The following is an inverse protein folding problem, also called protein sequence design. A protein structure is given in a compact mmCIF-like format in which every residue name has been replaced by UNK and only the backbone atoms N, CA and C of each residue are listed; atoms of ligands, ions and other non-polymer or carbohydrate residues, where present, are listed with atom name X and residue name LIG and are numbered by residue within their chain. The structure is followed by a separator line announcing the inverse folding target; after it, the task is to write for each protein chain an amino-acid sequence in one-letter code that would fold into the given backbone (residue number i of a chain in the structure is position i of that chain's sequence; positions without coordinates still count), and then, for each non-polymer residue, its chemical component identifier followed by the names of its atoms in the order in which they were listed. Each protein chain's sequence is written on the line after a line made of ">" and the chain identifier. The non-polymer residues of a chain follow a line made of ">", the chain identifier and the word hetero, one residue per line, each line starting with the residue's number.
data_IF_375990100216
#
_entry.id   IF_375990100216
#
_cell.length_a   1.000
_cell.length_b   1.000
_cell.length_c   1.000
_cell.angle_alpha   90.00
_cell.angle_beta   90.00
_cell.angle_gamma   90.00
#
_symmetry.space_group_name_H-M   'P 1'
#
loop_
_entity.id
_entity.type
_entity.pdbx_description
1 polymer ?
#
# COMPACT_ATOMS: atom_id res chain seq x y z
N UNK A 1 22.81 11.70 -15.28
CA UNK A 1 21.40 11.20 -15.46
C UNK A 1 21.45 10.34 -14.17
N UNK A 2 20.54 10.39 -13.63
CA UNK A 2 19.96 9.66 -12.62
C UNK A 2 19.65 8.04 -12.60
N UNK A 3 20.32 7.35 -12.60
CA UNK A 3 20.43 5.84 -12.66
C UNK A 3 19.58 5.14 -12.40
N UNK A 4 18.29 5.64 -11.39
CA UNK A 4 16.80 5.36 -11.19
C UNK A 4 16.18 5.84 -12.56
N UNK A 5 16.67 6.22 -13.79
CA UNK A 5 16.11 6.78 -14.91
C UNK A 5 16.54 5.95 -15.97
N UNK A 6 17.20 4.76 -15.69
CA UNK A 6 17.77 4.00 -16.99
C UNK A 6 16.81 3.16 -17.63
N UNK A 7 16.14 2.79 -18.72
CA UNK A 7 14.93 1.78 -19.37
C UNK A 7 15.38 1.01 -18.66
N UNK A 8 15.05 0.17 -17.79
CA UNK A 8 15.31 -1.28 -17.54
C UNK A 8 15.26 -1.50 -16.03
N UNK A 9 15.87 -0.16 -14.95
CA UNK A 9 16.25 0.05 -13.64
C UNK A 9 14.86 -0.28 -13.11
N UNK A 10 15.01 -2.27 -12.07
CA UNK A 10 14.02 -1.85 -11.20
C UNK A 10 14.14 -0.80 -10.13
N UNK A 11 12.83 0.09 -10.39
CA UNK A 11 12.66 0.70 -9.02
C UNK A 11 11.85 -0.03 -7.96
N UNK A 12 12.70 -0.35 -6.89
CA UNK A 12 12.55 -0.78 -5.75
C UNK A 12 11.17 -0.24 -4.94
N UNK A 13 10.20 -0.93 -4.90
CA UNK A 13 8.79 -0.41 -4.27
C UNK A 13 8.86 -0.55 -2.72
N UNK A 14 9.06 0.46 -2.31
CA UNK A 14 9.36 0.75 -1.07
C UNK A 14 7.20 -0.35 -0.28
N UNK A 15 7.83 -1.19 0.77
CA UNK A 15 7.12 -1.68 1.32
C UNK A 15 7.44 -2.07 2.90
N UNK A 16 6.62 -1.71 3.64
CA UNK A 16 6.78 -2.71 5.45
C UNK A 16 7.01 -3.76 5.59
N UNK A 17 8.95 -3.96 6.17
CA UNK A 17 8.59 -4.73 7.13
C UNK A 17 8.37 -4.74 8.50
N UNK A 18 7.62 -6.21 9.13
CA UNK A 18 7.27 -5.99 9.90
C UNK A 18 8.31 -8.05 11.29
N UNK A 19 8.11 -7.50 12.40
CA UNK A 19 8.69 -8.77 12.86
C UNK A 19 7.47 -9.57 13.39
N UNK A 20 6.60 -8.78 13.57
CA UNK A 20 5.39 -9.65 14.05
C UNK A 20 4.66 -9.13 12.95
N UNK A 21 3.87 -10.35 12.10
CA UNK A 21 2.97 -9.80 11.30
C UNK A 21 1.44 -9.86 11.83
N UNK A 22 1.44 -10.94 12.80
CA UNK A 22 -0.04 -11.05 13.08
C UNK A 22 -0.73 -9.94 14.04
N UNK A 23 0.23 -9.04 14.59
CA UNK A 23 -0.13 -7.50 14.75
C UNK A 23 0.51 -6.37 14.33
N UNK A 24 1.86 -6.43 13.07
CA UNK A 24 1.87 -5.52 12.06
C UNK A 24 2.89 -4.48 13.84
N UNK A 25 3.31 -5.03 14.12
CA UNK A 25 4.11 -4.88 15.46
C UNK A 25 3.53 -3.58 16.58
N UNK A 26 2.13 -3.89 16.18
CA UNK A 26 1.39 -2.95 17.42
C UNK A 26 1.46 -3.52 18.47
N UNK A 27 1.16 -5.09 18.57
CA UNK A 27 1.30 -5.88 19.92
C UNK A 27 -0.35 -6.53 20.35
N UNK A 28 -0.66 -5.90 18.73
CA UNK A 28 -2.33 -5.99 18.95
C UNK A 28 -3.27 -7.51 17.43
N UNK A 29 -3.15 -8.34 18.02
CA UNK A 29 -3.44 -8.72 16.93
C UNK A 29 -4.54 -8.51 15.64
N UNK A 30 -4.43 -8.10 14.39
CA UNK A 30 -5.31 -7.71 13.56
C UNK A 30 -6.83 -8.43 13.88
N UNK A 31 -8.13 -7.53 13.45
CA UNK A 31 -8.97 -7.85 14.04
C UNK A 31 -9.58 -8.97 13.24
N UNK A 32 -9.58 -9.01 11.40
CA UNK A 32 -9.94 -10.30 10.52
C UNK A 32 -9.01 -11.36 11.24
N UNK A 33 -7.55 -11.41 11.64
CA UNK A 33 -7.02 -12.68 12.12
C UNK A 33 -7.80 -12.84 13.21
N UNK A 34 -8.39 -12.36 14.53
CA UNK A 34 -8.67 -12.65 15.36
C UNK A 34 -9.61 -13.42 14.97
N UNK A 35 -10.65 -12.97 14.17
CA UNK A 35 -12.15 -13.08 13.64
C UNK A 35 -11.96 -14.75 13.15
N UNK A 36 -10.51 -15.17 12.82
CA UNK A 36 -10.72 -16.51 12.72
C UNK A 36 -10.16 -17.66 13.41
N UNK A 37 -10.26 -16.86 14.42
CA UNK A 37 -10.21 -17.82 16.29
C UNK A 37 -11.45 -17.79 16.79
N UNK A 38 -11.14 -16.80 17.14
CA UNK A 38 -12.48 -15.99 18.35
C UNK A 38 -13.47 -15.82 17.46
N UNK A 39 -14.69 -17.16 17.84
CA UNK A 39 -15.93 -16.93 17.10
C UNK A 39 -16.74 -15.88 17.49
N UNK A 40 -17.66 -15.63 16.58
CA UNK A 40 -18.78 -14.31 16.80
C UNK A 40 -17.64 -13.09 17.28
N UNK A 41 -16.30 -12.80 17.10
CA UNK A 41 -15.78 -11.88 17.36
C UNK A 41 -15.89 -10.61 16.56
N UNK A 42 -16.00 -9.24 17.40
CA UNK A 42 -16.89 -7.90 16.72
C UNK A 42 -15.43 -6.72 17.27
N UNK A 43 -14.53 -6.54 16.46
CA UNK A 43 -13.95 -5.56 17.04
C UNK A 43 -14.37 -3.98 17.49
N UNK A 44 -15.67 -3.92 17.08
CA UNK A 44 -16.26 -2.53 17.67
C UNK A 44 -16.53 -2.89 19.48
N UNK A 45 -16.64 -4.44 19.94
CA UNK A 45 -17.72 -4.38 20.78
C UNK A 45 -16.31 -5.37 22.07
N UNK A 46 -15.74 -6.32 21.45
CA UNK A 46 -15.00 -6.90 21.85
C UNK A 46 -13.69 -6.04 22.49
N UNK A 47 -12.74 -7.08 23.58
CA UNK A 47 -11.50 -6.64 24.13
C UNK A 47 -10.36 -6.58 22.60
N UNK A 48 -9.61 -5.81 22.39
CA UNK A 48 -8.43 -6.03 21.55
C UNK A 48 -7.32 -6.86 21.87
N UNK A 49 -7.25 -7.91 21.07
CA UNK A 49 -6.72 -9.26 20.96
C UNK A 49 -5.24 -8.76 21.18
N UNK A 50 -4.64 -9.44 22.51
CA UNK A 50 -2.95 -9.30 22.97
C UNK A 50 -2.50 -10.22 22.25
N UNK A 51 -1.25 -9.83 21.33
CA UNK A 51 -0.28 -10.82 20.50
C UNK A 51 0.36 -11.82 21.54
N UNK A 52 0.62 -12.53 21.45
CA UNK A 52 1.81 -13.40 22.58
C UNK A 52 2.50 -13.99 21.58
N UNK A 53 3.02 -13.62 20.28
CA UNK A 53 3.89 -14.33 19.49
C UNK A 53 5.18 -14.23 20.15
N UNK A 54 5.93 -15.08 20.14
CA UNK A 54 7.53 -15.55 21.00
C UNK A 54 8.21 -14.14 19.91
N UNK A 55 9.29 -13.66 20.69
CA UNK A 55 9.59 -12.35 19.26
C UNK A 55 8.92 -11.44 19.21
N UNK A 56 7.85 -10.79 20.02
CA UNK A 56 6.71 -9.77 19.82
C UNK A 56 7.14 -9.23 20.73
N UNK A 57 7.88 -8.29 21.44
CA UNK A 57 7.96 -6.98 22.44
C UNK A 57 6.74 -5.89 22.39
N UNK A 58 6.17 -5.90 21.22
CA UNK A 58 5.04 -4.68 20.83
C UNK A 58 4.93 -4.54 22.10
N UNK A 59 3.51 -4.82 22.22
CA UNK A 59 2.66 -4.83 22.90
C UNK A 59 2.64 -4.78 24.74
N UNK A 60 4.12 -5.20 25.21
CA UNK A 60 4.14 -4.89 26.44
C UNK A 60 3.64 -3.97 27.15
N UNK A 61 3.19 -3.20 26.82
CA UNK A 61 3.11 -1.82 27.17
C UNK A 61 1.05 -1.87 27.29
N UNK A 62 0.27 -2.70 26.71
CA UNK A 62 -0.87 -3.09 26.98
C UNK A 62 -1.21 -4.09 28.43
N UNK A 63 -0.30 -4.48 29.01
CA UNK A 63 0.18 -5.17 30.37
C UNK A 63 -0.38 -4.13 31.54
N UNK A 64 -0.53 -3.09 31.67
CA UNK A 64 -0.40 -1.83 32.55
C UNK A 64 -1.39 -2.03 33.41
N UNK A 65 -1.77 -1.78 34.71
CA UNK A 65 -3.16 -1.89 35.01
C UNK A 65 -4.62 -1.08 34.61
N UNK A 66 -4.21 0.18 33.54
CA UNK A 66 -5.29 0.79 33.13
C UNK A 66 -5.52 0.34 31.79
N UNK A 67 -4.80 -0.33 30.86
CA UNK A 67 -5.33 -0.99 29.63
C UNK A 67 -5.54 -2.13 29.99
N UNK A 68 -5.58 -3.07 30.81
CA UNK A 68 -5.60 -4.48 31.37
C UNK A 68 -7.41 -4.87 30.99
N UNK A 69 -8.71 -3.57 31.17
CA UNK A 69 -9.64 -4.20 31.33
C UNK A 69 -10.22 -4.71 30.21
N UNK A 70 -9.22 -3.37 29.04
CA UNK A 70 -9.39 -3.48 27.71
C UNK A 70 -8.91 -4.23 26.55
N UNK A 71 -8.16 -5.24 27.25
CA UNK A 71 -7.68 -6.14 26.94
C UNK A 71 -7.70 -7.50 26.87
N UNK A 72 -7.54 -8.54 25.90
CA UNK A 72 -7.95 -9.86 25.46
C UNK A 72 -6.70 -10.65 25.29
N UNK A 73 -6.52 -11.66 26.71
CA UNK A 73 -5.40 -12.45 26.62
C UNK A 73 -5.82 -14.19 26.40
N UNK A 74 -7.12 -14.45 25.28
CA UNK A 74 -7.52 -15.42 24.84
C UNK A 74 -6.59 -16.25 23.83
N UNK A 75 -6.13 -15.50 23.17
CA UNK A 75 -4.95 -15.50 22.56
C UNK A 75 -3.10 -16.34 22.78
N UNK A 76 -3.34 -17.03 22.46
CA UNK A 76 -1.69 -18.17 23.19
C UNK A 76 -0.93 -18.00 21.98
N UNK A 77 0.52 -18.05 23.01
CA UNK A 77 1.42 -17.46 21.83
C UNK A 77 1.67 -18.97 20.50
N UNK A 78 1.16 -20.08 20.71
CA UNK A 78 0.62 -20.76 19.23
C UNK A 78 0.01 -20.49 18.24
N UNK A 79 -1.05 -19.63 18.92
CA UNK A 79 -2.16 -18.97 18.18
C UNK A 79 -1.28 -18.12 17.31
N UNK A 80 -1.07 -17.26 17.82
CA UNK A 80 -0.18 -16.24 17.64
C UNK A 80 0.77 -16.46 16.41
N UNK A 81 1.36 -17.40 16.49
CA UNK A 81 2.55 -17.83 15.38
C UNK A 81 1.82 -18.55 13.95
N UNK A 82 0.80 -19.15 14.04
CA UNK A 82 -0.14 -19.45 13.47
C UNK A 82 -0.86 -18.37 12.55
N UNK A 83 -1.39 -17.32 13.26
CA UNK A 83 -1.56 -16.32 13.02
C UNK A 83 -0.67 -15.63 11.91
N UNK A 84 0.60 -15.53 12.59
CA UNK A 84 1.87 -14.65 11.89
C UNK A 84 2.13 -15.32 11.03
N UNK A 85 1.96 -16.68 10.86
CA UNK A 85 2.40 -17.68 9.12
C UNK A 85 1.72 -17.10 8.29
N UNK A 86 0.11 -17.02 8.82
CA UNK A 86 -0.96 -16.78 7.82
C UNK A 86 -1.05 -15.21 7.37
N UNK A 87 -0.47 -14.74 8.36
CA UNK A 87 -0.16 -13.22 7.62
C UNK A 87 0.73 -12.88 6.77
N UNK A 88 1.75 -13.54 6.98
CA UNK A 88 3.11 -13.69 6.51
C UNK A 88 3.20 -13.88 4.50
N UNK A 89 1.96 -14.56 4.56
CA UNK A 89 1.37 -15.40 3.10
C UNK A 89 0.84 -14.37 2.56
N UNK A 90 -0.31 -13.93 3.51
CA UNK A 90 -1.43 -12.83 2.94
C UNK A 90 -0.19 -11.53 2.11
N UNK A 91 0.64 -10.92 3.16
CA UNK A 91 1.56 -10.40 3.01
C UNK A 91 1.83 -9.75 1.54
N UNK A 92 2.83 -11.75 1.40
CA UNK A 92 3.91 -12.27 0.28
C UNK A 92 3.00 -11.80 -0.74
N UNK A 93 1.30 -12.27 -0.63
CA UNK A 93 0.79 -12.31 -1.98
C UNK A 93 0.30 -11.17 -2.53
N UNK A 94 -0.24 -10.34 -1.49
CA UNK A 94 -0.77 -9.03 -1.77
C UNK A 94 0.63 -8.01 -2.22
N UNK A 95 1.63 -7.85 -1.74
CA UNK A 95 2.65 -7.29 -2.22
C UNK A 95 2.97 -7.98 -3.83
N UNK A 96 2.53 -9.09 -4.30
CA UNK A 96 3.02 -9.56 -5.34
C UNK A 96 2.02 -8.99 -6.43
N UNK A 97 0.60 -9.19 -6.08
CA UNK A 97 -0.38 -8.56 -6.31
C UNK A 97 -0.31 -7.11 -7.12
N UNK A 98 0.01 -6.39 -6.22
CA UNK A 98 0.44 -4.92 -6.32
C UNK A 98 1.14 -4.43 -6.47
N UNK A 99 2.33 -5.39 -6.82
CA UNK A 99 4.03 -5.28 -8.20
C UNK A 99 3.50 -5.09 -9.25
N UNK A 100 2.10 -6.47 -9.52
CA UNK A 100 1.42 -6.57 -11.09
C UNK A 100 0.98 -5.48 -10.96
N UNK A 101 0.05 -5.24 -10.60
CA UNK A 101 -0.76 -3.75 -10.60
C UNK A 101 0.00 -2.64 -11.06
N UNK A 102 1.07 -2.28 -9.99
CA UNK A 102 1.92 -1.59 -10.70
C UNK A 102 2.62 -0.86 -12.01
N UNK A 103 2.85 -2.05 -12.18
CA UNK A 103 3.61 -2.56 -13.51
C UNK A 103 3.19 -2.02 -15.00
N UNK A 104 1.82 -2.28 -14.37
CA UNK A 104 1.12 -2.18 -15.60
C UNK A 104 0.18 -0.61 -15.35
N UNK A 105 0.34 -0.04 -14.51
CA UNK A 105 0.01 1.56 -14.42
C UNK A 105 1.42 2.18 -15.13
N UNK A 106 2.52 1.61 -14.78
CA UNK A 106 3.17 2.18 -14.66
C UNK A 106 4.00 2.47 -16.42
N UNK A 107 3.67 1.21 -17.17
CA UNK A 107 3.27 1.61 -18.30
C UNK A 107 2.10 2.18 -19.29
N UNK A 108 1.72 2.48 -18.38
CA UNK A 108 0.13 3.56 -18.95
C UNK A 108 0.83 4.80 -18.66
N UNK A 109 1.46 5.24 -17.70
CA UNK A 109 1.89 6.40 -17.38
C UNK A 109 3.27 7.26 -17.81
N UNK A 110 3.64 5.98 -18.61
CA UNK A 110 5.02 6.15 -19.47
C UNK A 110 4.33 6.99 -20.71
N UNK A 111 3.36 6.99 -21.00
CA UNK A 111 2.87 7.55 -22.58
C UNK A 111 3.12 8.85 -21.91
N UNK A 112 4.31 9.57 -22.17
CA UNK A 112 4.27 10.67 -22.38
C UNK A 112 3.31 11.51 -23.42
N UNK A 113 2.61 12.87 -22.44
CA UNK A 113 1.83 13.74 -23.41
C UNK A 113 2.47 13.87 -24.96
N UNK A 114 4.06 14.55 -24.56
CA UNK A 114 5.00 14.30 -25.67
C UNK A 114 5.54 12.94 -26.94
N UNK A 115 4.82 12.18 -26.18
CA UNK A 115 5.20 10.47 -27.19
C UNK A 115 3.42 10.15 -27.86
N UNK A 116 2.71 10.54 -27.13
CA UNK A 116 1.07 10.42 -28.42
C UNK A 116 1.46 11.45 -29.53
N UNK A 117 1.58 10.84 -31.14
CA UNK A 117 2.32 11.41 -32.31
C UNK A 117 0.71 11.60 -32.12
N UNK A 118 0.23 13.20 -32.69
CA UNK A 118 -0.70 14.19 -32.93
C UNK A 118 -1.10 13.39 -34.60
N UNK A 119 -2.36 13.05 -34.21
CA UNK A 119 -2.85 12.87 -35.71
C UNK A 119 -2.88 14.16 -36.69
N UNK A 120 -2.83 13.65 -37.79
CA UNK A 120 -2.97 14.80 -38.86
C UNK A 120 -4.05 15.90 -38.72
N UNK A 121 -4.67 15.52 -38.27
CA UNK A 121 -6.03 16.36 -38.10
C UNK A 121 -5.99 17.57 -36.71
N UNK A 122 -5.03 16.90 -35.48
CA UNK A 122 -4.70 17.64 -34.06
C UNK A 122 -3.22 18.48 -34.68
N UNK A 123 -2.53 18.27 -35.59
CA UNK A 123 -1.94 18.97 -35.79
C UNK A 123 -2.06 20.15 -36.67
N UNK A 124 -3.17 20.18 -37.62
CA UNK A 124 -3.90 20.82 -38.66
C UNK A 124 -4.16 22.10 -38.00
N UNK A 125 -5.21 21.34 -36.55
CA UNK A 125 -5.96 22.48 -35.59
C UNK A 125 -4.71 23.20 -34.85
N UNK A 126 -4.11 22.64 -34.08
CA UNK A 126 -3.05 23.40 -33.92
C UNK A 126 -1.89 24.59 -34.45
N UNK A 127 -1.88 24.11 -35.57
CA UNK A 127 -1.59 25.06 -36.90
C UNK A 127 -2.32 26.25 -37.21
N UNK A 128 -3.15 25.61 -37.19
CA UNK A 128 -4.52 27.40 -37.12
C UNK A 128 -4.82 27.72 -36.41
N UNK A 129 -4.26 27.17 -34.86
CA UNK A 129 -4.91 27.88 -33.70
C UNK A 129 -3.50 29.31 -33.78
N UNK A 130 -2.19 28.55 -33.87
CA UNK A 130 -0.72 29.46 -33.70
C UNK A 130 -1.01 30.59 -34.93
N UNK A 131 -1.93 30.21 -35.97
CA UNK A 131 -1.67 31.36 -37.01
C UNK A 131 -2.68 32.35 -37.07
N UNK A 132 -3.90 31.71 -36.36
CA UNK A 132 -4.44 32.91 -35.97
C UNK A 132 -4.18 33.87 -34.66
N UNK A 133 -3.22 33.09 -33.19
CA UNK A 133 -2.74 34.13 -32.34
C UNK A 133 -1.68 35.21 -33.40
N UNK A 134 -0.82 34.51 -34.22
CA UNK A 134 0.17 35.45 -34.38
C UNK A 134 -0.11 36.43 -35.71
N UNK A 135 -1.58 36.68 -36.14
CA UNK A 135 -2.38 37.45 -37.11
C UNK A 135 -3.03 38.31 -36.18
N UNK A 136 -3.35 37.89 -34.80
CA UNK A 136 -4.05 38.92 -33.87
C UNK A 136 -3.18 39.92 -33.64
N UNK A 137 -1.85 39.33 -33.39
CA UNK A 137 -0.48 40.01 -32.88
C UNK A 137 -0.36 41.34 -34.21
N UNK A 138 -0.70 40.07 -34.62
CA UNK A 138 0.52 41.62 -35.98
C UNK A 138 -0.22 42.59 -36.56
N UNK A 139 -1.92 42.21 -36.20
CA UNK A 139 -3.08 43.55 -36.67
C UNK A 139 -3.38 44.34 -35.30
N UNK A 140 -2.75 44.53 -34.58
CA UNK A 140 -2.30 45.34 -33.33
C UNK A 140 -1.39 46.49 -33.46
N UNK A 141 -0.65 46.57 -34.64
CA UNK A 141 -0.02 47.14 -34.95
C UNK A 141 -0.20 48.45 -36.32
#
# INVERSE_FOLDING_TARGET
>A
MRPEKEPGAEVEIWQPDWNCFCCHDSGIVHHYLAALVIDGFDSNLDKLPRCHNPGCYAGGHFDGEVLAPSVDYRLTADICQELDAIERENWRDYVQKKRLTLKVDLSTIGKSLRQCQRTSTEERSARQKHQAVLGELNGLC
#
